data_IF_300289761632
#
_entry.id   IF_300289761632
#
_cell.length_a   1.000
_cell.length_b   1.000
_cell.length_c   1.000
_cell.angle_alpha   90.00
_cell.angle_beta   90.00
_cell.angle_gamma   90.00
#
_symmetry.space_group_name_H-M   'P 1'
#
loop_
_entity.id
_entity.type
_entity.pdbx_description
1 polymer ?
#
# COMPACT_ATOMS: atom_id res chain seq x y z
N UNK A 1 30.26 -25.04 -28.69
CA UNK A 1 30.84 -24.14 -27.83
C UNK A 1 30.35 -22.69 -27.36
N UNK A 2 29.23 -22.33 -28.73
CA UNK A 2 28.47 -21.35 -28.70
C UNK A 2 27.73 -21.37 -27.54
N UNK A 3 26.77 -22.53 -27.33
CA UNK A 3 25.67 -22.64 -26.39
C UNK A 3 26.38 -22.92 -24.79
N UNK A 4 27.33 -22.94 -24.88
CA UNK A 4 28.36 -23.37 -23.40
C UNK A 4 29.00 -21.84 -23.36
N UNK A 5 28.99 -21.14 -24.28
CA UNK A 5 28.91 -19.36 -23.34
C UNK A 5 27.73 -18.87 -23.25
N UNK A 6 26.94 -18.94 -23.67
CA UNK A 6 25.50 -18.22 -23.40
C UNK A 6 25.08 -18.68 -22.01
N UNK A 7 25.07 -20.39 -21.71
CA UNK A 7 24.81 -20.56 -20.42
C UNK A 7 25.27 -20.20 -19.71
N UNK A 8 26.87 -19.60 -19.44
CA UNK A 8 27.47 -18.53 -18.77
C UNK A 8 27.01 -17.97 -18.50
N UNK A 9 26.85 -17.00 -19.62
CA UNK A 9 26.25 -16.18 -19.87
C UNK A 9 25.06 -15.63 -18.96
N UNK A 10 23.82 -16.15 -18.99
CA UNK A 10 22.47 -16.44 -18.20
C UNK A 10 22.77 -16.74 -16.58
N UNK A 11 23.99 -17.97 -16.37
CA UNK A 11 23.80 -17.93 -14.89
C UNK A 11 24.70 -16.87 -13.89
N UNK A 12 25.21 -15.69 -14.66
CA UNK A 12 26.27 -14.74 -14.27
C UNK A 12 25.05 -13.67 -14.15
N UNK A 13 24.35 -13.61 -15.20
CA UNK A 13 22.99 -12.59 -15.15
C UNK A 13 21.97 -13.32 -13.74
N UNK A 14 21.66 -13.99 -13.88
CA UNK A 14 20.45 -14.47 -12.32
C UNK A 14 21.65 -14.90 -11.25
N UNK A 15 22.91 -14.98 -10.69
CA UNK A 15 23.56 -14.51 -9.71
C UNK A 15 23.62 -13.12 -9.32
N UNK A 16 23.67 -11.92 -10.55
CA UNK A 16 23.35 -10.71 -10.25
C UNK A 16 22.03 -10.51 -8.99
N UNK A 17 21.21 -11.33 -10.21
CA UNK A 17 19.73 -10.97 -9.80
C UNK A 17 19.62 -11.33 -8.48
N UNK A 18 20.40 -12.11 -8.51
CA UNK A 18 20.16 -12.68 -7.01
C UNK A 18 20.23 -11.78 -5.49
N UNK A 19 21.67 -11.12 -5.90
CA UNK A 19 22.61 -10.04 -5.51
C UNK A 19 21.47 -9.64 -4.90
N UNK A 20 21.28 -9.07 -6.00
CA UNK A 20 19.89 -7.60 -5.90
C UNK A 20 18.77 -7.27 -5.15
N UNK A 21 17.99 -8.73 -5.12
CA UNK A 21 16.77 -9.06 -4.85
C UNK A 21 17.29 -9.42 -2.88
N UNK A 22 18.47 -10.18 -2.78
CA UNK A 22 18.78 -10.36 -1.23
C UNK A 22 19.11 -8.83 -0.34
N UNK A 23 20.12 -7.87 -1.72
CA UNK A 23 20.30 -7.03 -1.13
C UNK A 23 18.48 -5.82 -0.79
N UNK A 24 18.26 -5.82 -1.98
CA UNK A 24 16.29 -5.40 -1.56
C UNK A 24 15.59 -5.68 -0.42
N UNK A 25 15.89 -7.11 0.53
CA UNK A 25 15.15 -8.04 1.23
C UNK A 25 15.58 -7.46 2.43
N UNK A 26 17.28 -6.90 2.59
CA UNK A 26 17.70 -6.79 4.27
C UNK A 26 17.54 -5.12 4.27
N UNK A 27 17.03 -4.03 3.03
CA UNK A 27 16.58 -3.02 3.05
C UNK A 27 15.25 -2.96 3.14
N UNK A 28 14.85 -3.93 3.10
CA UNK A 28 13.27 -3.43 3.27
C UNK A 28 12.64 -4.04 4.70
N UNK A 29 13.45 -5.16 4.72
CA UNK A 29 13.41 -5.41 6.71
C UNK A 29 13.95 -3.95 7.35
N UNK A 30 15.11 -3.66 7.03
CA UNK A 30 15.30 -2.40 7.89
C UNK A 30 14.22 -1.25 7.90
N UNK A 31 13.55 -1.05 6.33
CA UNK A 31 12.70 0.33 6.30
C UNK A 31 11.46 -0.51 7.22
N UNK A 32 10.87 -1.50 7.12
CA UNK A 32 9.82 -2.04 7.79
C UNK A 32 9.80 -1.82 9.41
N UNK A 33 10.62 -1.92 9.89
CA UNK A 33 10.92 -1.87 11.90
C UNK A 33 11.05 -0.39 11.36
N UNK A 34 11.57 1.02 10.83
CA UNK A 34 11.51 1.98 11.09
C UNK A 34 9.73 2.15 10.59
N UNK A 35 9.02 2.05 9.72
CA UNK A 35 7.30 1.91 9.54
C UNK A 35 6.75 1.88 10.66
N UNK A 36 7.04 0.03 11.03
CA UNK A 36 6.28 0.02 12.24
C UNK A 36 6.36 0.92 13.67
N UNK A 37 8.08 1.23 13.85
CA UNK A 37 8.12 1.94 14.84
C UNK A 37 6.83 3.79 14.72
N UNK A 38 6.74 4.19 13.37
CA UNK A 38 5.81 5.60 13.35
C UNK A 38 4.52 5.08 13.31
N UNK A 39 4.32 3.91 12.62
CA UNK A 39 2.75 3.62 12.62
C UNK A 39 1.96 3.33 14.01
N UNK A 40 3.16 2.73 15.16
CA UNK A 40 2.96 2.86 16.74
C UNK A 40 3.23 4.47 17.47
N UNK A 41 3.60 4.84 16.88
CA UNK A 41 3.62 6.04 17.17
C UNK A 41 2.83 7.31 16.68
N UNK A 42 1.84 6.61 16.09
CA UNK A 42 0.70 7.36 15.58
C UNK A 42 -0.76 6.97 16.16
N UNK A 43 -0.52 6.31 16.62
CA UNK A 43 -2.21 5.71 16.82
C UNK A 43 -2.37 6.16 18.20
N UNK A 44 -1.46 6.80 19.11
CA UNK A 44 -2.20 7.83 20.48
C UNK A 44 -2.44 8.71 20.25
N UNK A 45 -2.17 9.35 19.07
CA UNK A 45 -3.00 10.28 18.64
C UNK A 45 -4.00 10.31 18.34
N UNK A 46 -4.61 8.97 16.93
CA UNK A 46 -5.53 9.15 16.43
C UNK A 46 -6.49 8.39 17.60
N UNK A 47 -5.85 7.53 18.24
CA UNK A 47 -7.06 7.00 19.84
C UNK A 47 -7.77 8.26 20.66
N UNK A 48 -6.69 9.25 20.97
CA UNK A 48 -7.10 10.27 21.52
C UNK A 48 -7.83 11.19 21.04
N UNK A 49 -7.64 11.52 19.62
CA UNK A 49 -8.72 12.61 18.50
C UNK A 49 -9.58 11.90 18.82
N UNK A 50 -10.04 10.71 18.58
CA UNK A 50 -10.68 9.53 18.25
C UNK A 50 -12.30 10.27 19.72
N UNK A 51 -11.25 9.62 20.93
CA UNK A 51 -11.98 9.47 22.22
C UNK A 51 -12.48 10.89 22.06
N UNK A 52 -11.97 12.15 22.23
CA UNK A 52 -12.54 13.37 22.34
C UNK A 52 -13.56 13.58 20.90
N UNK A 53 -13.40 12.84 20.09
CA UNK A 53 -14.29 13.36 18.54
C UNK A 53 -15.97 12.36 19.06
N UNK A 54 -15.81 11.26 19.60
CA UNK A 54 -16.97 10.21 20.44
C UNK A 54 -17.45 10.83 21.61
N UNK A 55 -16.67 11.71 22.66
CA UNK A 55 -17.34 12.70 23.73
C UNK A 55 -17.90 13.61 23.12
N UNK A 56 -17.68 14.30 22.24
CA UNK A 56 -18.01 15.65 22.15
C UNK A 56 -19.72 15.37 21.04
N UNK A 57 -19.43 14.37 20.23
CA UNK A 57 -20.92 14.29 19.69
C UNK A 57 -21.98 13.45 20.89
N UNK A 58 -21.77 13.29 22.42
CA UNK A 58 -22.32 13.26 23.19
C UNK A 58 -23.33 14.18 23.51
N UNK A 59 -22.27 15.41 24.20
CA UNK A 59 -22.15 16.24 24.40
C UNK A 59 -23.18 17.48 24.23
N UNK A 60 -22.94 17.74 23.03
CA UNK A 60 -23.70 18.69 22.26
C UNK A 60 -24.71 17.61 21.00
N UNK A 61 -26.02 17.35 21.27
CA UNK A 61 -26.56 17.20 20.51
C UNK A 61 -27.41 17.60 19.43
N UNK A 62 -27.37 19.11 20.03
CA UNK A 62 -27.98 20.31 19.09
C UNK A 62 -27.15 20.39 18.25
N UNK A 63 -25.63 20.39 17.92
CA UNK A 63 -24.50 20.18 16.82
C UNK A 63 -23.90 19.22 16.19
N UNK A 64 -24.55 19.24 15.07
CA UNK A 64 -24.10 18.18 14.22
C UNK A 64 -23.07 18.68 13.02
N UNK A 65 -21.75 18.37 13.18
CA UNK A 65 -21.15 18.80 12.07
C UNK A 65 -21.11 18.07 11.02
N UNK A 66 -20.72 19.13 9.63
CA UNK A 66 -20.93 18.22 8.66
C UNK A 66 -20.98 17.12 8.04
N UNK A 67 -19.36 16.48 8.26
CA UNK A 67 -18.65 15.28 8.29
C UNK A 67 -19.40 14.12 9.14
N UNK A 68 -20.32 14.49 9.96
CA UNK A 68 -21.35 13.43 10.15
C UNK A 68 -22.94 13.63 9.21
N UNK A 69 -23.13 14.39 8.73
CA UNK A 69 -24.56 14.32 8.09
C UNK A 69 -24.23 13.64 6.67
N UNK A 70 -25.33 12.98 6.41
CA UNK A 70 -25.80 12.88 5.21
C UNK A 70 -25.64 13.21 3.84
N UNK A 71 -24.84 13.45 2.96
CA UNK A 71 -25.21 13.95 1.46
C UNK A 71 -25.73 13.09 0.46
N UNK A 72 -26.33 13.84 -0.48
CA UNK A 72 -26.92 13.43 -1.61
C UNK A 72 -26.29 13.47 -2.47
N UNK A 73 -25.05 13.84 -2.73
CA UNK A 73 -24.12 14.47 -3.61
C UNK A 73 -24.20 13.15 -4.82
N UNK A 74 -23.90 13.95 -6.02
CA UNK A 74 -23.70 12.91 -7.15
C UNK A 74 -22.85 12.18 -7.56
N UNK A 75 -21.60 12.22 -6.27
CA UNK A 75 -19.84 11.58 -6.55
C UNK A 75 -20.05 10.97 -5.42
N UNK A 76 -19.19 10.28 -5.36
CA UNK A 76 -18.27 9.01 -4.08
C UNK A 76 -16.93 9.76 -4.13
N UNK A 77 -15.98 9.57 -3.16
CA UNK A 77 -14.49 9.94 -2.98
C UNK A 77 -13.94 9.19 -2.72
N UNK A 78 -12.87 8.79 -3.45
CA UNK A 78 -11.98 7.52 -2.68
C UNK A 78 -10.53 8.04 -2.32
N UNK A 79 -10.03 8.34 -1.38
CA UNK A 79 -8.51 8.18 -1.19
C UNK A 79 -7.81 6.97 -0.83
N UNK A 80 -7.14 6.72 -2.29
CA UNK A 80 -6.47 5.23 -2.75
C UNK A 80 -4.70 5.51 -2.21
N UNK A 81 -3.92 5.02 -1.28
CA UNK A 81 -3.38 4.92 -0.69
C UNK A 81 -2.37 3.60 -1.16
N UNK A 82 -1.39 3.81 -1.89
CA UNK A 82 -0.68 2.78 -3.06
C UNK A 82 0.88 3.20 -2.89
N UNK A 83 1.60 2.36 -3.27
CA UNK A 83 3.20 2.43 -3.31
C UNK A 83 3.39 3.24 -4.45
N UNK A 84 4.76 4.04 -4.46
CA UNK A 84 5.60 4.56 -5.19
C UNK A 84 5.85 3.95 -6.28
N UNK A 85 6.92 2.99 -6.00
CA UNK A 85 7.79 1.10 -6.60
C UNK A 85 6.67 -0.03 -6.40
N UNK A 86 6.94 -0.46 -7.18
CA UNK A 86 7.04 -2.13 -7.50
C UNK A 86 7.70 -3.07 -6.48
N UNK A 87 7.53 -4.56 -6.92
CA UNK A 87 8.16 -5.74 -6.52
C UNK A 87 7.89 -5.51 -4.74
N UNK A 88 6.68 -5.39 -4.39
CA UNK A 88 5.83 -5.69 -3.16
C UNK A 88 4.90 -7.22 -3.19
N UNK A 89 5.21 -7.93 -4.34
CA UNK A 89 4.22 -9.10 -4.53
C UNK A 89 2.93 -8.30 -5.14
N UNK A 90 1.48 -9.12 -4.61
CA UNK A 90 0.47 -8.93 -4.70
C UNK A 90 0.10 -7.44 -4.20
N UNK A 91 0.95 -7.02 -3.48
CA UNK A 91 0.17 -5.86 -2.50
C UNK A 91 -0.79 -4.92 -2.93
N UNK A 92 -0.18 -4.34 -4.15
CA UNK A 92 -1.15 -3.31 -5.08
C UNK A 92 -2.37 -3.95 -5.90
N UNK A 93 -2.10 -4.98 -6.13
CA UNK A 93 -2.90 -5.23 -6.95
C UNK A 93 -4.05 -6.04 -6.67
N UNK A 94 -3.92 -6.47 -5.34
CA UNK A 94 -4.96 -6.99 -4.46
C UNK A 94 -5.96 -5.45 -3.63
N UNK A 95 -5.41 -4.58 -3.38
CA UNK A 95 -5.80 -3.26 -3.27
C UNK A 95 -6.64 -2.94 -4.21
N UNK A 96 -6.08 -2.90 -5.42
CA UNK A 96 -7.06 -1.97 -6.73
C UNK A 96 -8.14 -2.84 -7.31
N UNK A 97 -8.10 -4.13 -7.08
CA UNK A 97 -8.92 -5.18 -6.72
C UNK A 97 -9.82 -5.17 -6.34
N UNK A 98 -9.89 -5.03 -5.01
CA UNK A 98 -10.96 -4.18 -4.20
C UNK A 98 -11.58 -3.14 -4.33
N UNK A 99 -10.58 -2.00 -4.70
CA UNK A 99 -10.83 -0.70 -5.41
C UNK A 99 -12.06 -0.81 -6.72
N UNK A 100 -11.41 -1.46 -7.59
CA UNK A 100 -12.62 -2.39 -9.05
C UNK A 100 -13.89 -2.60 -8.67
N UNK A 101 -14.00 -3.11 -7.50
CA UNK A 101 -15.27 -3.71 -7.30
C UNK A 101 -16.21 -2.57 -6.76
N UNK A 102 -15.59 -1.50 -5.77
CA UNK A 102 -16.12 -0.10 -5.62
C UNK A 102 -16.61 0.88 -6.26
N UNK A 103 -15.91 1.02 -7.18
CA UNK A 103 -15.62 1.85 -8.35
C UNK A 103 -17.44 1.21 -9.56
N UNK A 104 -17.25 -0.08 -9.54
CA UNK A 104 -18.35 -0.98 -10.01
C UNK A 104 -19.43 -0.11 -9.47
N UNK A 105 -19.68 -0.83 -8.33
CA UNK A 105 -20.56 -0.41 -7.44
C UNK A 105 -21.26 1.38 -7.43
N UNK A 106 -20.32 2.05 -7.08
CA UNK A 106 -20.89 3.65 -7.06
C UNK A 106 -20.91 3.49 -9.02
N UNK A 107 -20.46 3.31 -9.73
CA UNK A 107 -20.96 3.48 -11.03
C UNK A 107 -22.22 3.18 -11.51
N UNK A 108 -22.57 1.54 -10.73
CA UNK A 108 -23.87 0.91 -10.97
C UNK A 108 -25.15 1.84 -10.80
N UNK A 109 -24.77 2.11 -9.56
CA UNK A 109 -25.72 3.37 -8.30
C UNK A 109 -26.15 4.88 -9.00
N UNK A 110 -25.62 4.58 -10.53
CA UNK A 110 -25.49 5.76 -11.53
C UNK A 110 -24.57 7.39 -10.35
N UNK A 111 -23.85 7.04 -9.80
CA UNK A 111 -22.60 8.10 -9.25
C UNK A 111 -21.53 8.01 -9.81
N UNK A 112 -20.62 9.25 -9.98
CA UNK A 112 -19.81 9.40 -10.19
C UNK A 112 -18.37 9.06 -9.32
N UNK A 113 -17.05 8.54 -9.62
CA UNK A 113 -16.13 8.36 -8.66
C UNK A 113 -15.09 9.51 -8.87
N UNK A 114 -14.99 10.11 -8.12
CA UNK A 114 -13.56 11.25 -7.37
C UNK A 114 -12.59 10.34 -6.85
N UNK A 115 -11.32 10.59 -7.25
CA UNK A 115 -10.03 9.75 -6.72
C UNK A 115 -9.13 10.57 -6.08
N UNK A 116 -8.24 11.22 -4.97
CA UNK A 116 -7.65 11.43 -4.84
C UNK A 116 -6.38 9.94 -4.61
N UNK A 117 -5.02 10.17 -5.31
CA UNK A 117 -3.96 8.99 -5.35
C UNK A 117 -3.08 9.44 -4.46
N UNK A 118 -2.70 8.88 -3.94
CA UNK A 118 -1.28 8.70 -2.76
C UNK A 118 -0.69 7.39 -2.81
N UNK A 119 0.14 7.67 -4.13
CA UNK A 119 1.42 7.00 -4.33
C UNK A 119 1.19 6.73 -6.05
N UNK A 120 2.59 6.28 -6.66
CA UNK A 120 2.57 6.37 -8.13
C UNK A 120 1.68 5.21 -8.47
N UNK A 121 1.44 4.27 -8.00
CA UNK A 121 1.31 2.88 -8.70
C UNK A 121 -0.53 3.20 -8.70
N UNK A 122 -1.19 3.45 -7.88
CA UNK A 122 -2.62 3.74 -7.71
C UNK A 122 -3.04 5.38 -8.88
N UNK A 123 -2.58 6.30 -9.06
CA UNK A 123 -2.28 7.34 -9.85
C UNK A 123 -2.72 6.33 -11.46
N UNK A 124 -1.15 5.42 -11.42
CA UNK A 124 -1.12 5.34 -12.92
C UNK A 124 -2.30 4.35 -13.01
N UNK A 125 -2.85 3.43 -12.26
CA UNK A 125 -4.24 2.55 -12.56
C UNK A 125 -5.14 3.53 -12.86
N UNK A 126 -5.83 4.49 -12.05
CA UNK A 126 -7.02 5.36 -11.83
C UNK A 126 -6.69 6.48 -13.08
N UNK A 127 -5.97 6.37 -13.93
CA UNK A 127 -6.14 7.15 -15.08
C UNK A 127 -6.03 6.34 -15.98
N UNK A 128 -5.63 5.26 -16.13
CA UNK A 128 -6.19 3.84 -17.00
C UNK A 128 -7.72 3.19 -16.78
N UNK A 129 -8.45 3.60 -15.79
CA UNK A 129 -9.65 3.04 -15.61
C UNK A 129 -10.13 4.20 -15.82
N UNK A 130 -9.71 5.23 -16.05
CA UNK A 130 -10.73 6.68 -16.40
C UNK A 130 -11.08 7.02 -15.54
N UNK A 131 -10.80 6.99 -14.27
CA UNK A 131 -11.64 7.51 -12.71
C UNK A 131 -11.34 8.93 -12.94
N UNK A 132 -11.84 9.84 -12.56
CA UNK A 132 -11.78 11.42 -12.52
C UNK A 132 -10.46 11.64 -10.76
N UNK A 133 -9.27 11.62 -11.58
CA UNK A 133 -8.41 12.29 -10.19
C UNK A 133 -8.57 13.19 -10.03
N UNK A 134 -8.95 13.82 -8.67
CA UNK A 134 -9.34 15.71 -8.27
C UNK A 134 -7.79 16.23 -7.77
N UNK A 135 -6.72 15.11 -7.12
CA UNK A 135 -5.73 15.35 -6.57
C UNK A 135 -4.44 13.88 -6.60
N UNK A 136 -3.80 14.36 -6.60
CA UNK A 136 -2.78 13.56 -6.20
C UNK A 136 -1.43 13.75 -5.56
N UNK A 137 -0.68 12.50 -4.55
CA UNK A 137 0.71 12.96 -4.02
C UNK A 137 1.62 11.46 -4.54
N UNK A 138 2.58 11.61 -5.11
CA UNK A 138 3.81 10.67 -5.64
C UNK A 138 5.16 10.85 -4.37
N UNK A 139 6.00 10.18 -4.65
CA UNK A 139 7.32 9.90 -3.65
C UNK A 139 7.27 10.99 -2.48
N UNK A 140 6.45 10.23 -1.72
CA UNK A 140 6.63 10.58 -0.51
C UNK A 140 7.84 10.38 0.55
N UNK A 141 8.77 9.10 -0.12
CA UNK A 141 9.62 8.82 0.58
C UNK A 141 9.46 8.11 1.69
N UNK A 142 10.42 7.69 2.19
CA UNK A 142 10.79 6.67 3.69
C UNK A 142 9.62 7.47 5.06
N UNK A 143 9.18 9.00 4.76
CA UNK A 143 8.93 9.19 5.63
C UNK A 143 7.53 9.96 5.26
N UNK A 144 6.27 9.84 5.37
CA UNK A 144 5.38 10.72 5.15
C UNK A 144 4.92 11.32 6.11
N UNK A 145 5.35 12.98 5.66
CA UNK A 145 5.20 14.11 6.35
C UNK A 145 3.71 14.33 6.01
N UNK A 146 2.81 15.13 7.33
CA UNK A 146 1.43 15.40 7.28
C UNK A 146 1.04 16.52 6.28
N UNK A 147 2.02 17.38 5.95
CA UNK A 147 1.78 18.59 5.13
C UNK A 147 1.71 18.40 3.97
N UNK A 148 2.28 17.25 3.53
CA UNK A 148 2.22 16.81 1.95
C UNK A 148 1.08 15.98 1.87
N UNK A 149 0.73 15.75 2.70
CA UNK A 149 -1.15 14.90 2.61
C UNK A 149 -2.14 15.47 2.80
N UNK A 150 -2.15 16.60 3.82
CA UNK A 150 -3.29 17.47 4.17
C UNK A 150 -3.54 18.28 2.80
N UNK A 151 -2.76 18.77 1.72
CA UNK A 151 -3.33 19.32 0.37
C UNK A 151 -4.38 18.63 -0.32
N UNK A 152 -4.03 17.31 -0.67
CA UNK A 152 -4.74 16.47 -1.59
C UNK A 152 -5.82 15.99 -1.33
N UNK A 153 -5.82 15.46 0.28
CA UNK A 153 -7.42 15.29 0.71
C UNK A 153 -8.05 16.13 1.12
N UNK A 154 -7.54 16.99 1.84
CA UNK A 154 -8.25 18.41 1.64
C UNK A 154 -9.18 18.86 0.56
N UNK A 155 -8.62 18.84 -1.11
CA UNK A 155 -10.33 18.51 -2.15
C UNK A 155 -11.01 18.07 -1.75
N UNK A 156 -10.84 16.37 -1.22
CA UNK A 156 -12.30 15.62 -0.99
C UNK A 156 -12.69 16.01 -0.01
N UNK A 157 -12.17 16.93 1.40
CA UNK A 157 -12.96 17.08 2.20
C UNK A 157 -13.90 18.13 2.27
N UNK A 158 -13.24 19.00 1.30
CA UNK A 158 -14.16 20.64 0.98
C UNK A 158 -15.20 20.12 -0.25
N UNK A 159 -15.00 18.80 -0.94
CA UNK A 159 -15.92 18.17 -1.91
C UNK A 159 -16.98 17.74 -1.46
N UNK A 160 -16.58 16.99 0.08
CA UNK A 160 -17.89 16.89 0.62
C UNK A 160 -18.54 17.54 1.85
N UNK A 161 -18.20 18.57 2.62
CA UNK A 161 -18.55 19.81 3.11
C UNK A 161 -19.49 20.76 2.03
N UNK A 162 -19.19 20.79 0.54
CA UNK A 162 -19.36 21.71 -0.35
C UNK A 162 -20.88 20.87 -1.28
N UNK A 163 -21.36 19.15 -0.10
CA UNK A 163 -22.41 18.79 -0.69
C UNK A 163 -22.05 17.95 -2.14
N UNK A 164 -21.02 17.63 -2.73
CA UNK A 164 -20.41 17.56 -4.14
C UNK A 164 -20.22 15.93 -4.29
N UNK A 165 -20.07 15.82 -2.81
CA UNK A 165 -19.42 13.90 -2.34
C UNK A 165 -20.06 13.45 -1.61
N UNK A 166 -20.92 12.39 -2.15
CA UNK A 166 -21.91 11.69 -0.91
C UNK A 166 -21.32 10.96 0.17
N UNK A 167 -20.31 10.43 -0.19
CA UNK A 167 -18.91 9.47 0.59
C UNK A 167 -17.63 9.83 0.72
N UNK A 168 -16.86 9.79 1.44
CA UNK A 168 -15.31 9.56 1.14
C UNK A 168 -15.08 8.12 1.70
N UNK A 169 -14.48 7.18 1.18
CA UNK A 169 -13.83 5.98 1.22
C UNK A 169 -12.22 6.46 1.13
N UNK A 170 -11.65 5.21 2.65
CA UNK A 170 -10.16 5.28 2.38
C UNK A 170 -9.34 4.45 2.21
N UNK A 171 -8.76 3.52 1.21
CA UNK A 171 -8.45 2.45 -0.06
C UNK A 171 -6.86 2.21 0.82
N UNK A 172 -6.33 1.43 1.42
CA UNK A 172 -5.01 0.96 1.74
C UNK A 172 -5.23 -0.68 2.23
N UNK A 173 -3.81 -0.88 2.59
CA UNK A 173 -3.40 -2.25 3.03
C UNK A 173 -2.96 -1.92 4.37
N UNK A 174 -3.98 -2.34 5.22
CA UNK A 174 -3.80 -3.21 6.87
C UNK A 174 -2.57 -3.75 7.04
N UNK A 175 -1.72 -2.76 7.73
CA UNK A 175 -0.59 -4.09 8.33
C UNK A 175 -1.15 -5.22 9.46
N UNK A 176 -1.22 -6.65 9.28
CA UNK A 176 -1.86 -7.22 10.26
C UNK A 176 0.00 -8.20 11.07
N UNK A 177 0.49 -8.67 9.62
CA UNK A 177 1.63 -9.37 10.20
C UNK A 177 2.74 -9.27 9.05
N UNK A 178 3.88 -9.89 9.24
CA UNK A 178 5.23 -9.52 8.09
C UNK A 178 4.62 -10.51 6.85
N UNK A 179 3.57 -11.49 7.03
CA UNK A 179 3.93 -12.19 6.32
C UNK A 179 1.81 -12.01 5.70
N UNK A 180 1.07 -11.10 6.83
CA UNK A 180 -0.10 -10.66 6.12
C UNK A 180 -0.31 -9.20 5.88
N UNK A 181 -0.80 -8.82 4.45
CA UNK A 181 -1.32 -7.59 4.82
C UNK A 181 -2.84 -7.56 4.02
N UNK A 182 -3.46 -7.10 4.30
CA UNK A 182 -5.25 -6.86 4.12
C UNK A 182 -5.52 -5.92 3.19
N UNK A 183 -6.01 -5.80 2.19
CA UNK A 183 -6.09 -4.63 1.54
C UNK A 183 -8.04 -4.27 2.09
N UNK A 184 -8.05 -2.90 2.45
CA UNK A 184 -9.31 -2.29 3.24
C UNK A 184 -9.60 -1.52 2.62
N UNK A 185 -11.18 -1.43 2.40
CA UNK A 185 -12.05 0.18 1.94
C UNK A 185 -12.79 -0.07 2.65
N UNK A 186 -12.59 1.29 3.68
CA UNK A 186 -13.50 1.79 4.62
C UNK A 186 -13.86 3.08 4.35
N UNK A 187 -15.10 3.65 5.22
CA UNK A 187 -15.85 4.98 5.29
C UNK A 187 -15.30 5.91 5.97
N UNK A 188 -14.52 6.80 5.43
CA UNK A 188 -13.67 8.36 6.17
C UNK A 188 -15.06 9.02 6.46
N UNK A 189 -15.66 9.04 5.25
CA UNK A 189 -17.09 10.60 5.62
C UNK A 189 -18.33 9.48 4.98
N UNK A 190 -20.04 10.09 5.54
CA UNK A 190 -19.51 10.44 6.92
C UNK A 190 -19.36 9.88 7.85
N UNK A 191 -18.97 10.56 8.71
CA UNK A 191 -18.32 9.80 10.03
C UNK A 191 -19.26 9.08 10.70
N UNK A 192 -19.42 7.76 11.21
CA UNK A 192 -20.21 6.99 11.87
C UNK A 192 -19.99 7.07 13.48
N UNK A 193 -21.23 7.91 14.16
CA UNK A 193 -21.12 7.58 15.64
C UNK A 193 -20.97 6.28 15.94
N UNK A 194 -22.02 5.45 15.91
CA UNK A 194 -21.63 4.16 15.94
C UNK A 194 -20.09 3.17 16.08
N UNK A 195 -19.52 3.82 15.05
CA UNK A 195 -18.30 3.03 14.65
C UNK A 195 -17.22 3.85 15.49
N UNK A 196 -17.40 4.83 16.13
CA UNK A 196 -16.17 5.59 16.74
C UNK A 196 -16.67 5.02 18.37
N UNK A 197 -18.09 4.48 18.35
CA UNK A 197 -18.07 4.06 19.85
C UNK A 197 -17.91 2.53 20.27
N UNK A 198 -17.96 1.78 19.07
CA UNK A 198 -17.68 0.24 19.27
C UNK A 198 -16.02 0.86 19.88
N UNK A 199 -15.09 1.02 18.42
CA UNK A 199 -13.63 1.01 18.99
C UNK A 199 -13.49 1.77 20.00
N UNK A 200 -14.35 2.67 20.78
CA UNK A 200 -13.50 3.37 22.08
C UNK A 200 -14.06 2.38 23.25
N UNK A 201 -14.94 0.99 22.84
CA UNK A 201 -15.22 0.70 24.23
C UNK A 201 -13.74 -0.58 24.57
N UNK A 202 -13.14 -0.32 23.38
CA UNK A 202 -12.00 -1.36 23.82
C UNK A 202 -10.84 -0.64 24.88
N UNK A 203 -11.10 0.84 24.64
CA UNK A 203 -9.80 1.18 25.92
C UNK A 203 -11.17 1.80 27.46
N UNK A 204 -11.58 1.17 27.82
CA UNK A 204 -12.42 1.36 29.01
C UNK A 204 -11.58 2.17 30.03
N UNK A 205 -11.80 3.38 30.02
CA UNK A 205 -12.26 3.76 31.02
C UNK A 205 -13.49 4.91 31.23
N UNK A 206 -14.72 4.17 31.75
CA UNK A 206 -15.56 5.33 31.29
C UNK A 206 -15.97 6.41 33.07
N UNK A 207 -15.23 7.13 31.98
CA UNK A 207 -15.24 8.53 33.15
C UNK A 207 -16.16 9.47 31.80
N UNK A 208 -16.98 10.18 32.52
CA UNK A 208 -17.90 11.04 31.40
C UNK A 208 -17.00 12.23 32.08
N UNK A 209 -15.85 12.80 30.98
CA UNK A 209 -15.47 13.81 31.37
C UNK A 209 -15.76 15.24 31.11
N UNK A 210 -16.13 16.23 31.48
CA UNK A 210 -16.63 17.42 31.28
C UNK A 210 -15.60 18.08 30.37
N UNK A 211 -15.76 18.70 29.32
CA UNK A 211 -14.48 19.63 28.61
C UNK A 211 -15.22 20.78 28.56
N UNK A 212 -13.63 21.73 29.18
CA UNK A 212 -14.10 23.60 29.41
C UNK A 212 -13.50 23.84 27.68
N UNK A 213 -14.45 24.00 26.84
CA UNK A 213 -14.61 24.30 25.70
C UNK A 213 -14.17 25.83 25.51
N UNK A 214 -12.96 26.41 24.85
CA UNK A 214 -12.31 27.83 24.27
C UNK A 214 -11.86 27.96 23.25
N UNK A 215 -12.47 28.55 22.29
CA UNK A 215 -13.57 30.04 22.85
C UNK A 215 -14.77 29.71 22.85
N UNK A 216 -15.71 28.46 21.87
CA UNK A 216 -16.72 28.05 21.98
C UNK A 216 -16.98 26.28 21.16
N UNK A 217 -17.92 25.52 22.09
CA UNK A 217 -17.71 23.96 21.32
C UNK A 217 -17.72 23.87 19.72
N UNK A 218 -18.66 25.18 19.52
CA UNK A 218 -18.79 24.28 17.60
C UNK A 218 -17.34 24.80 16.93
N UNK A 219 -16.95 25.64 17.48
CA UNK A 219 -15.24 25.87 16.80
C UNK A 219 -14.32 24.80 16.84
N UNK A 220 -14.37 24.41 18.81
CA UNK A 220 -13.36 23.06 18.82
C UNK A 220 -13.81 21.67 18.15
N UNK A 221 -15.03 21.48 17.79
CA UNK A 221 -15.65 20.29 17.16
C UNK A 221 -15.25 20.12 15.42
N UNK A 222 -15.19 20.99 14.78
CA UNK A 222 -15.16 21.59 13.86
C UNK A 222 -13.62 21.06 13.61
N UNK A 223 -12.52 22.20 14.38
CA UNK A 223 -11.23 21.54 14.12
C UNK A 223 -10.68 20.08 14.18
N UNK A 224 -11.37 19.88 15.17
CA UNK A 224 -11.30 18.36 15.87
C UNK A 224 -11.22 17.06 14.70
N UNK A 225 -12.68 17.32 14.76
CA UNK A 225 -12.88 16.35 13.09
C UNK A 225 -12.37 16.70 11.87
N UNK A 226 -12.07 17.62 11.20
CA UNK A 226 -10.79 18.25 10.51
C UNK A 226 -9.46 17.38 10.90
N UNK A 227 -8.84 17.54 12.12
CA UNK A 227 -7.82 16.82 12.61
C UNK A 227 -8.01 15.44 12.86
N UNK A 228 -9.40 14.66 12.75
CA UNK A 228 -9.17 13.53 13.22
C UNK A 228 -9.49 12.81 12.23
N UNK A 229 -9.59 13.15 10.65
CA UNK A 229 -10.20 12.57 9.28
C UNK A 229 -8.79 12.87 8.50
N UNK A 230 -7.63 14.17 8.68
CA UNK A 230 -6.72 13.82 8.71
C UNK A 230 -5.44 12.84 9.28
N UNK A 231 -5.50 12.48 10.64
CA UNK A 231 -5.14 11.56 11.60
C UNK A 231 -5.17 9.94 10.73
N UNK A 232 -6.76 9.99 10.31
CA UNK A 232 -6.96 8.44 10.10
C UNK A 232 -6.02 8.22 8.37
N UNK A 233 -6.03 9.68 7.87
CA UNK A 233 -5.17 9.13 6.39
C UNK A 233 -3.81 9.01 6.93
N UNK A 234 -3.24 9.25 7.43
CA UNK A 234 -1.83 9.60 8.36
C UNK A 234 -1.84 8.31 8.65
N UNK A 235 -2.22 7.86 9.34
CA UNK A 235 -2.83 6.43 10.07
C UNK A 235 -2.58 5.51 8.73
N UNK A 236 -3.71 5.14 8.09
CA UNK A 236 -3.73 4.28 6.62
C UNK A 236 -2.28 4.44 6.12
N UNK A 237 -1.77 5.56 5.73
CA UNK A 237 -0.43 5.87 4.92
C UNK A 237 0.68 5.23 5.78
N UNK A 238 1.07 5.03 6.77
CA UNK A 238 1.97 4.86 7.81
C UNK A 238 1.73 3.16 7.44
N UNK A 239 0.33 2.50 7.63
CA UNK A 239 0.31 1.51 7.59
C UNK A 239 0.40 0.82 6.38
N UNK A 240 0.18 1.34 5.35
CA UNK A 240 0.04 1.02 3.90
C UNK A 240 1.85 1.05 3.48
N UNK A 241 2.77 1.58 4.03
CA UNK A 241 3.83 1.73 4.21
C UNK A 241 4.94 0.48 5.10
N UNK A 242 4.14 0.36 6.07
CA UNK A 242 4.87 -1.12 6.77
C UNK A 242 4.57 -2.23 5.78
N UNK A 243 3.37 -1.99 5.77
CA UNK A 243 2.57 -3.45 5.04
C UNK A 243 4.03 -3.39 3.22
N UNK A 244 3.65 -2.27 2.53
CA UNK A 244 5.14 -2.44 1.52
C UNK A 244 6.31 -3.06 1.85
N UNK A 245 6.70 -2.28 2.67
CA UNK A 245 8.17 -3.17 2.84
C UNK A 245 7.95 -4.36 3.75
N UNK A 246 7.32 -4.67 4.38
CA UNK A 246 6.47 -6.46 4.70
C UNK A 246 6.81 -7.08 3.60
N UNK A 247 5.63 -6.80 2.80
CA UNK A 247 5.53 -7.75 1.42
C UNK A 247 6.69 -7.79 0.50
N UNK A 248 7.76 -6.14 0.42
CA UNK A 248 8.31 -7.00 -0.38
C UNK A 248 9.39 -7.16 -0.31
N UNK A 249 9.76 -7.25 1.50
CA UNK A 249 10.78 -7.97 2.52
C UNK A 249 10.23 -9.44 1.68
N UNK A 250 9.24 -10.34 1.93
CA UNK A 250 8.58 -11.43 1.35
C UNK A 250 9.10 -11.88 -0.15
N UNK A 251 8.59 -11.06 -0.92
CA UNK A 251 8.78 -11.00 -2.31
C UNK A 251 10.36 -11.33 -3.05
N UNK A 252 10.99 -10.43 -1.94
CA UNK A 252 12.64 -10.63 -2.48
C UNK A 252 12.91 -11.82 -1.57
N UNK A 253 12.79 -12.15 -0.50
CA UNK A 253 13.29 -13.40 -0.77
C UNK A 253 12.90 -14.57 -1.30
N UNK A 254 11.54 -14.72 -1.59
CA UNK A 254 10.75 -15.57 -2.62
C UNK A 254 11.84 -15.84 -3.87
N UNK A 255 12.22 -14.67 -4.31
CA UNK A 255 12.90 -14.54 -5.58
C UNK A 255 13.90 -14.96 -5.33
N UNK A 256 14.88 -14.24 -4.39
CA UNK A 256 16.28 -15.08 -4.15
C UNK A 256 16.69 -16.21 -3.96
N UNK A 257 15.56 -17.35 -3.44
CA UNK A 257 15.31 -18.52 -3.20
C UNK A 257 15.21 -19.03 -4.71
N UNK A 258 14.34 -18.59 -5.35
CA UNK A 258 13.99 -19.17 -6.66
C UNK A 258 15.17 -18.93 -7.98
N UNK A 259 15.57 -17.77 -7.56
CA UNK A 259 17.05 -17.59 -8.23
C UNK A 259 18.12 -18.46 -8.25
N UNK A 260 18.09 -19.12 -6.85
CA UNK A 260 19.08 -20.34 -6.44
C UNK A 260 18.83 -21.15 -6.90
N UNK A 261 17.64 -21.84 -7.22
CA UNK A 261 16.88 -22.87 -7.58
C UNK A 261 17.65 -22.60 -9.03
N UNK A 262 17.39 -22.08 -9.69
CA UNK A 262 17.55 -21.29 -11.57
C UNK A 262 19.10 -21.59 -11.90
N UNK A 263 20.15 -20.93 -10.92
CA UNK A 263 21.48 -21.34 -11.01
C UNK A 263 22.13 -22.42 -10.81
N UNK A 264 21.10 -23.46 -9.87
CA UNK A 264 21.36 -24.86 -9.80
C UNK A 264 20.88 -25.56 -10.86
N UNK A 265 19.63 -25.47 -11.73
CA UNK A 265 19.19 -26.47 -13.14
C UNK A 265 20.37 -25.53 -14.26
N UNK A 266 20.89 -24.09 -14.32
CA UNK A 266 21.32 -23.85 -15.09
C UNK A 266 23.20 -24.63 -14.99
N UNK A 267 23.54 -24.47 -14.05
CA UNK A 267 24.65 -25.59 -13.73
C UNK A 267 24.48 -26.55 -14.10
N UNK A 268 23.71 -27.55 -13.84
CA UNK A 268 23.35 -28.81 -14.18
C UNK A 268 23.28 -28.87 -15.91
N UNK A 269 22.56 -28.37 -16.52
CA UNK A 269 22.47 -28.03 -18.19
C UNK A 269 24.15 -27.84 -18.52
N UNK A 270 24.47 -26.99 -18.28
CA UNK A 270 26.15 -26.24 -18.44
C UNK A 270 27.08 -27.41 -18.39
N UNK A 271 27.10 -28.21 -17.27
CA UNK A 271 27.78 -29.59 -16.71
C UNK A 271 27.69 -30.45 -18.26
N UNK A 272 26.41 -30.69 -17.99
CA UNK A 272 26.17 -31.61 -19.78
C UNK A 272 26.28 -31.19 -20.54
N UNK A 273 26.29 -30.06 -21.19
CA UNK A 273 26.48 -29.64 -22.31
C UNK A 273 28.01 -29.66 -22.64
N UNK A 274 28.67 -29.22 -21.82
CA UNK A 274 30.05 -29.12 -21.98
C UNK A 274 30.77 -30.65 -21.95
N UNK A 275 30.27 -31.57 -21.09
CA UNK A 275 30.52 -32.83 -21.62
C UNK A 275 30.50 -33.73 -22.66
N UNK A 276 28.86 -33.18 -23.05
CA UNK A 276 28.88 -33.57 -24.23
C UNK A 276 29.82 -33.14 -25.81
N UNK A 277 30.03 -31.53 -25.38
CA UNK A 277 31.09 -30.96 -26.03
C UNK A 277 32.68 -31.71 -26.44
N UNK A 278 33.10 -32.36 -25.20
CA UNK A 278 34.22 -32.89 -24.62
C UNK A 278 33.98 -34.06 -25.65
N UNK A 279 33.05 -34.59 -25.21
CA UNK A 279 32.94 -36.32 -25.70
C UNK A 279 32.75 -36.36 -27.31
N UNK A 280 32.29 -35.37 -27.63
CA UNK A 280 32.19 -35.16 -29.42
C UNK A 280 33.92 -34.74 -30.17
N UNK A 281 34.22 -33.76 -29.62
CA UNK A 281 35.60 -33.40 -29.67
C UNK A 281 36.39 -34.46 -29.16
N UNK A 282 36.24 -35.36 -28.67
CA UNK A 282 37.87 -36.32 -28.76
C UNK A 282 37.20 -37.40 -29.84
N UNK A 283 35.55 -37.59 -29.49
CA UNK A 283 35.44 -38.58 -31.26
C UNK A 283 35.61 -38.35 -32.64
N UNK A 284 35.70 -37.04 -32.80
CA UNK A 284 36.29 -36.30 -34.05
C UNK A 284 37.71 -36.38 -34.23
N UNK A 285 38.62 -36.36 -33.40
CA UNK A 285 39.75 -36.13 -32.72
C UNK A 285 40.15 -37.80 -33.37
N UNK A 286 39.42 -38.78 -32.44
CA UNK A 286 40.04 -40.63 -32.65
C UNK A 286 39.55 -41.22 -33.75
N UNK A 287 38.29 -40.55 -34.50
CA UNK A 287 38.33 -40.84 -36.00
C UNK A 287 38.48 -39.93 -36.60
N UNK A 288 39.35 -38.86 -36.39
CA UNK A 288 40.46 -38.38 -37.64
C UNK A 288 41.53 -38.53 -37.80
N UNK A 289 42.31 -39.22 -36.66
CA UNK A 289 43.24 -40.21 -36.71
C UNK A 289 43.13 -41.51 -36.97
N UNK A 290 41.98 -41.95 -37.09
CA UNK A 290 41.74 -43.59 -37.84
C UNK A 290 41.57 -43.74 -39.15
N UNK A 291 41.01 -42.34 -39.48
CA UNK A 291 41.47 -42.43 -40.94
C UNK A 291 42.56 -42.14 -41.66
N UNK A 292 43.49 -41.83 -41.19
CA UNK A 292 44.50 -41.13 -41.21
C UNK A 292 45.73 -42.27 -41.45
N UNK A 293 45.20 -43.57 -40.19
CA UNK A 293 46.72 -44.17 -39.77
C UNK A 293 45.87 -46.06 -40.34
N UNK A 294 44.74 -45.80 -41.41
CA UNK A 294 44.18 -46.90 -42.14
C UNK A 294 44.67 -46.52 -43.95
#
# INVERSE_FOLDING_TARGET
MAAGKELRTKIKSVENTKKITKAMEMISVSKMRKAQERMRAARPYSEKVRNIASHLGQANPEYVHTFMKTNDGKSVGYIVVTTDKGLCGGLNTNLLRALTVQLRETQAAGKTAQAVAIGGKGLGFLNRVGAKVVSHVTHLGDKPHLDKLIGPVKVLLDAFTAGEVSAVYLCYNKFVSTMSQVPVVEQLLPLSAAKMHEETKSSATQHAWDYIYEPDAQSVIDELLVRYAEALVYQAVAENMASEHAARMVAMKAATDNAGNVIGELKLIYNKTRQAAITKELSEIVSGAAAISG
#
